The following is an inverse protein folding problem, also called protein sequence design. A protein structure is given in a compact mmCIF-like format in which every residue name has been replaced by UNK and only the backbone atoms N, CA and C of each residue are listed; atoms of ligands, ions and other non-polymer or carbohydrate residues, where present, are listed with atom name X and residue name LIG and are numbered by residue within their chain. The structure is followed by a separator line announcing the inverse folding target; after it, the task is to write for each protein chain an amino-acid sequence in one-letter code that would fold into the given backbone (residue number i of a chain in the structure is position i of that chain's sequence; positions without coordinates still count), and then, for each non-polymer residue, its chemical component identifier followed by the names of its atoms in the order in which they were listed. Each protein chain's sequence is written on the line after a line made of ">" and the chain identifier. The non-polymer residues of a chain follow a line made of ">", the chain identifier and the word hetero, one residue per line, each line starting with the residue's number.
data_IF_106144045655
#
_entry.id   IF_106144045655
#
_cell.length_a   1.000
_cell.length_b   1.000
_cell.length_c   1.000
_cell.angle_alpha   90.00
_cell.angle_beta   90.00
_cell.angle_gamma   90.00
#
_symmetry.space_group_name_H-M   'P 1'
#
loop_
_entity.id
_entity.type
_entity.pdbx_description
1 polymer ?
#
# COMPACT_ATOMS: atom_id res chain seq x y z
N UNK A 1 20.52 11.23 -25.11
CA UNK A 1 19.94 11.51 -23.61
C UNK A 1 20.12 11.41 -22.62
N UNK A 2 21.00 12.12 -21.88
CA UNK A 2 21.77 11.84 -20.91
C UNK A 2 21.18 10.82 -19.72
N UNK A 3 21.66 9.29 -19.37
CA UNK A 3 20.75 8.99 -18.50
C UNK A 3 20.84 9.81 -16.93
N UNK A 4 20.12 10.42 -16.14
CA UNK A 4 20.01 10.47 -14.90
C UNK A 4 20.19 9.52 -14.00
N UNK A 5 20.83 9.06 -13.81
CA UNK A 5 21.04 8.06 -12.44
C UNK A 5 19.45 8.25 -11.67
N UNK A 6 18.74 6.94 -11.12
CA UNK A 6 17.15 7.28 -10.66
C UNK A 6 17.69 7.33 -9.42
N UNK A 7 18.75 6.66 -9.05
CA UNK A 7 19.23 7.06 -7.65
C UNK A 7 19.50 8.83 -7.02
N UNK A 8 17.89 8.88 -5.57
CA UNK A 8 18.23 9.83 -5.31
C UNK A 8 18.95 9.56 -3.79
N UNK A 9 19.71 10.57 -3.45
CA UNK A 9 21.03 10.59 -2.38
C UNK A 9 20.11 10.74 -1.23
N UNK A 10 20.51 10.35 -0.15
CA UNK A 10 20.39 10.78 1.20
C UNK A 10 21.69 11.34 1.85
N UNK A 11 21.55 12.34 2.72
CA UNK A 11 23.12 12.85 3.67
C UNK A 11 22.48 12.90 4.88
N UNK A 12 23.81 11.98 5.87
CA UNK A 12 23.39 11.92 7.19
C UNK A 12 24.80 12.29 8.00
N UNK A 13 24.78 13.20 8.93
CA UNK A 13 25.42 13.77 10.08
C UNK A 13 25.55 12.64 11.27
N UNK A 14 26.28 12.10 11.78
CA UNK A 14 26.75 11.42 13.03
C UNK A 14 26.28 12.42 14.09
N UNK A 15 25.47 11.83 15.40
CA UNK A 15 25.01 12.43 16.38
C UNK A 15 25.62 10.85 17.40
N UNK A 16 25.59 11.86 18.77
CA UNK A 16 25.68 11.30 20.09
C UNK A 16 24.84 9.84 20.22
N UNK A 17 23.68 9.61 19.89
CA UNK A 17 22.77 8.97 19.62
C UNK A 17 21.96 8.10 18.41
N UNK A 18 23.04 8.24 17.17
CA UNK A 18 22.72 8.12 15.92
C UNK A 18 23.10 8.91 15.01
N UNK A 19 22.18 8.72 13.93
CA UNK A 19 22.60 9.84 12.54
C UNK A 19 21.55 10.63 12.50
N UNK A 20 21.55 11.80 12.13
CA UNK A 20 20.85 12.88 12.09
C UNK A 20 20.65 13.01 10.32
N UNK A 21 19.44 12.97 9.38
CA UNK A 21 19.06 13.58 8.38
C UNK A 21 19.37 15.48 8.03
N UNK A 22 20.17 15.15 7.05
CA UNK A 22 19.77 16.82 6.07
C UNK A 22 18.82 17.45 5.82
N UNK A 23 18.50 18.37 6.08
CA UNK A 23 17.38 18.83 5.57
C UNK A 23 17.59 19.07 3.77
N UNK A 24 16.08 18.54 3.13
CA UNK A 24 16.56 18.68 1.55
C UNK A 24 16.94 19.86 0.90
N UNK A 25 17.01 21.44 2.00
CA UNK A 25 18.10 22.53 1.22
C UNK A 25 19.70 22.55 1.65
N UNK A 26 20.06 21.58 2.50
CA UNK A 26 21.40 21.36 2.61
C UNK A 26 22.13 20.52 1.55
N UNK A 27 21.04 19.38 1.23
CA UNK A 27 21.11 17.73 0.16
C UNK A 27 21.66 18.29 -1.00
N UNK A 28 20.75 19.68 -1.23
CA UNK A 28 21.02 20.71 -2.27
C UNK A 28 22.09 21.11 -2.89
N UNK A 29 22.58 21.99 -1.99
CA UNK A 29 23.47 22.57 -1.75
C UNK A 29 24.66 21.65 -2.08
N UNK A 30 24.59 20.18 -1.25
CA UNK A 30 25.87 19.11 -1.30
C UNK A 30 26.11 19.10 -2.66
N UNK A 31 25.14 18.37 -3.47
CA UNK A 31 25.05 17.90 -4.34
C UNK A 31 25.27 18.89 -5.84
N UNK A 32 24.69 20.30 -5.51
CA UNK A 32 25.62 21.50 -6.37
C UNK A 32 26.74 21.36 -6.26
N UNK A 33 27.37 21.86 -5.16
CA UNK A 33 29.31 21.56 -5.09
C UNK A 33 30.09 20.48 -5.29
N UNK A 34 29.10 19.46 -5.59
CA UNK A 34 29.97 18.14 -5.77
C UNK A 34 29.65 18.21 -6.96
N UNK A 35 28.70 18.28 -8.22
CA UNK A 35 28.80 18.58 -9.53
C UNK A 35 29.42 19.77 -10.13
N UNK A 36 30.03 21.09 -9.22
CA UNK A 36 30.83 21.32 -9.25
C UNK A 36 32.49 21.31 -9.23
N UNK A 37 32.53 20.29 -8.57
CA UNK A 37 33.98 19.31 -8.39
C UNK A 37 34.68 20.19 -6.80
N UNK A 38 33.27 21.03 -6.10
CA UNK A 38 34.40 21.69 -4.44
C UNK A 38 33.95 20.16 -3.98
N UNK A 39 35.20 20.06 -3.03
CA UNK A 39 35.65 19.67 -1.94
C UNK A 39 34.74 19.98 -0.42
N UNK A 40 34.50 21.10 -0.14
CA UNK A 40 34.41 22.00 0.95
C UNK A 40 32.87 22.89 0.45
N UNK A 41 32.04 22.82 1.14
CA UNK A 41 30.78 23.60 1.23
C UNK A 41 30.41 24.63 2.73
N UNK A 42 30.37 25.65 2.90
CA UNK A 42 29.71 26.15 3.94
C UNK A 42 28.03 26.04 3.88
N UNK A 43 27.31 25.97 5.06
CA UNK A 43 26.40 26.14 5.55
C UNK A 43 25.89 26.84 7.03
N UNK A 44 24.46 27.29 7.15
CA UNK A 44 24.20 27.95 8.54
C UNK A 44 23.20 26.38 8.92
N UNK A 45 23.01 26.23 10.33
CA UNK A 45 22.13 25.71 10.45
C UNK A 45 22.21 25.66 12.34
N UNK A 46 21.16 26.29 12.66
CA UNK A 46 20.07 26.48 14.36
C UNK A 46 21.23 27.30 14.61
N UNK A 47 21.39 28.48 13.73
CA UNK A 47 22.54 29.59 14.33
C UNK A 47 23.67 29.42 14.29
N UNK A 48 24.68 28.07 14.04
CA UNK A 48 25.65 27.82 14.10
C UNK A 48 26.14 27.44 12.46
N UNK A 49 27.84 28.16 12.45
CA UNK A 49 28.33 27.67 10.87
C UNK A 49 29.10 26.47 10.74
N UNK A 50 28.43 25.96 9.93
CA UNK A 50 29.43 24.21 9.46
C UNK A 50 30.09 24.43 8.22
N UNK A 51 30.91 24.03 8.23
CA UNK A 51 32.17 23.19 7.02
C UNK A 51 32.28 22.32 7.02
N UNK A 52 31.47 22.01 5.92
CA UNK A 52 31.19 20.43 4.91
C UNK A 52 32.34 20.06 4.23
N UNK A 53 33.32 18.57 4.78
CA UNK A 53 34.44 18.67 3.44
C UNK A 53 34.33 17.10 3.31
N UNK A 54 33.39 17.60 1.85
CA UNK A 54 32.97 16.40 0.96
C UNK A 54 33.81 15.28 0.66
N UNK A 55 35.31 15.73 0.61
CA UNK A 55 36.25 15.18 0.23
C UNK A 55 36.52 13.54 1.57
N UNK A 56 36.85 14.38 2.81
CA UNK A 56 37.01 13.41 3.67
C UNK A 56 35.75 13.12 4.36
N UNK A 57 34.82 13.96 4.27
CA UNK A 57 33.32 13.26 4.57
C UNK A 57 32.86 13.63 6.44
N UNK A 58 33.26 15.04 6.30
CA UNK A 58 32.82 15.38 7.92
C UNK A 58 32.47 16.56 7.87
N UNK A 59 31.77 17.12 8.90
CA UNK A 59 31.04 18.33 9.36
C UNK A 59 31.97 18.86 10.26
N UNK A 60 32.11 20.14 10.28
CA UNK A 60 32.93 20.91 11.29
C UNK A 60 32.40 21.94 11.87
N UNK A 61 32.31 21.72 12.78
CA UNK A 61 31.71 23.25 13.42
C UNK A 61 32.67 24.38 13.22
N UNK A 62 32.76 25.52 13.05
CA UNK A 62 33.24 26.82 12.57
C UNK A 62 33.49 27.48 14.04
N UNK A 63 32.96 27.56 15.11
CA UNK A 63 33.18 28.16 16.12
C UNK A 63 33.30 27.02 16.94
N UNK A 64 33.40 25.87 17.28
CA UNK A 64 33.58 25.01 18.55
C UNK A 64 35.11 23.98 17.86
N UNK A 65 35.41 24.30 16.69
CA UNK A 65 36.13 22.90 16.18
C UNK A 65 35.97 21.75 15.72
N UNK A 66 34.14 21.26 16.56
CA UNK A 66 33.47 19.45 16.89
C UNK A 66 33.60 19.61 15.16
N UNK A 67 34.14 18.16 15.32
CA UNK A 67 34.18 17.16 13.97
C UNK A 67 32.95 16.56 14.07
N UNK A 68 32.30 15.45 12.75
CA UNK A 68 31.22 14.77 12.79
C UNK A 68 30.87 14.11 11.70
N UNK A 69 31.47 12.92 11.63
CA UNK A 69 31.36 12.11 10.55
C UNK A 69 30.12 12.24 9.67
N UNK A 70 29.84 11.93 8.36
CA UNK A 70 29.06 12.28 7.40
C UNK A 70 28.94 10.73 6.48
N UNK A 71 27.66 10.85 6.18
CA UNK A 71 27.79 9.55 5.34
C UNK A 71 26.36 9.97 4.09
N UNK A 72 26.91 8.97 3.35
CA UNK A 72 26.06 9.19 1.81
C UNK A 72 25.70 7.82 1.97
N UNK A 73 24.14 8.18 1.32
CA UNK A 73 23.41 6.40 1.27
C UNK A 73 22.76 6.58 -0.01
N UNK A 74 22.65 5.48 -0.62
CA UNK A 74 21.37 5.72 -1.87
C UNK A 74 20.10 5.61 -1.10
N UNK A 75 18.63 6.11 -1.63
CA UNK A 75 17.71 6.22 -0.89
C UNK A 75 16.98 4.71 -1.29
N UNK A 76 16.88 3.81 -0.77
CA UNK A 76 15.96 2.78 -0.67
C UNK A 76 14.95 3.27 -1.56
N UNK A 77 14.66 2.85 -3.10
CA UNK A 77 13.32 2.56 -3.48
C UNK A 77 12.96 1.19 -4.35
N UNK A 78 11.81 1.03 -3.55
CA UNK A 78 11.42 -0.81 -4.09
C UNK A 78 11.65 -0.78 -5.62
N UNK A 79 12.02 -2.15 -5.84
CA UNK A 79 11.39 -2.50 -7.39
C UNK A 79 10.37 -2.20 -7.79
N UNK A 80 9.57 -1.96 -7.25
CA UNK A 80 8.00 -1.71 -7.80
C UNK A 80 8.00 -0.10 -8.60
N UNK A 81 8.53 0.87 -7.33
CA UNK A 81 8.76 2.23 -8.06
C UNK A 81 9.64 2.22 -8.89
N UNK A 82 10.68 1.74 -9.25
CA UNK A 82 11.69 1.21 -10.36
C UNK A 82 11.67 0.83 -11.45
N UNK A 83 10.24 0.14 -11.71
CA UNK A 83 9.71 -0.79 -12.47
C UNK A 83 9.96 0.08 -13.96
N UNK A 84 9.72 1.79 -13.87
CA UNK A 84 9.42 1.79 -15.25
C UNK A 84 10.85 2.72 -15.63
N UNK A 85 11.81 2.88 -14.55
CA UNK A 85 13.17 2.99 -14.67
C UNK A 85 13.99 1.48 -14.97
N UNK A 86 13.80 0.53 -14.67
CA UNK A 86 14.19 -0.61 -15.07
C UNK A 86 13.67 -0.90 -16.68
N UNK A 87 15.23 -0.62 -17.61
CA UNK A 87 15.52 -1.31 -18.98
C UNK A 87 15.92 -2.50 -18.47
N UNK A 88 15.30 -3.84 -18.33
CA UNK A 88 16.15 -4.85 -18.47
C UNK A 88 16.76 -5.10 -19.67
N UNK A 89 18.42 -5.23 -19.69
CA UNK A 89 19.18 -5.33 -20.87
C UNK A 89 19.01 -7.15 -21.18
N UNK A 90 17.29 -6.74 -21.87
CA UNK A 90 16.82 -8.19 -22.51
C UNK A 90 17.54 -7.76 -24.15
N UNK A 91 18.66 -8.19 -24.31
CA UNK A 91 19.43 -8.58 -25.73
C UNK A 91 18.79 -9.82 -25.83
N UNK A 92 18.65 -9.86 -27.27
CA UNK A 92 18.08 -11.14 -27.98
C UNK A 92 16.89 -11.42 -28.14
N UNK A 93 16.08 -10.53 -28.76
CA UNK A 93 14.66 -11.36 -29.12
C UNK A 93 15.43 -12.32 -30.54
N UNK A 94 15.13 -13.18 -30.30
CA UNK A 94 15.23 -14.86 -31.08
C UNK A 94 14.61 -14.78 -32.37
N UNK A 95 14.79 -14.37 -33.12
CA UNK A 95 13.54 -14.22 -34.96
C UNK A 95 12.39 -15.52 -34.21
N UNK A 96 11.04 -15.18 -34.24
CA UNK A 96 10.07 -15.95 -34.41
C UNK A 96 9.77 -16.31 -35.71
N UNK A 97 10.36 -17.36 -36.16
CA UNK A 97 10.31 -18.32 -38.15
C UNK A 97 8.41 -18.12 -37.81
N UNK A 98 8.17 -17.72 -39.33
CA UNK A 98 6.47 -17.94 -39.56
C UNK A 98 6.66 -19.16 -40.11
N UNK A 99 5.89 -19.95 -39.39
CA UNK A 99 5.15 -21.19 -39.81
C UNK A 99 3.75 -20.87 -40.30
N UNK A 100 3.55 -20.88 -41.53
CA UNK A 100 2.64 -21.05 -42.69
C UNK A 100 2.23 -22.51 -42.94
N UNK A 101 1.07 -22.55 -41.92
CA UNK A 101 -0.11 -23.52 -41.89
C UNK A 101 -1.41 -23.58 -41.89
N UNK A 102 -2.39 -23.98 -42.87
CA UNK A 102 -3.74 -23.66 -43.22
C UNK A 102 -4.79 -24.00 -42.38
N UNK A 103 -5.54 -23.32 -41.40
CA UNK A 103 -6.04 -23.71 -41.05
C UNK A 103 -7.84 -22.78 -41.25
N UNK A 104 -8.79 -23.53 -41.96
CA UNK A 104 -9.93 -23.04 -42.40
C UNK A 104 -10.66 -22.14 -41.36
N UNK A 105 -11.13 -20.76 -42.10
CA UNK A 105 -11.68 -19.54 -41.54
C UNK A 105 -13.67 -20.25 -41.15
N UNK A 106 -13.78 -20.19 -40.30
CA UNK A 106 -15.11 -20.16 -39.15
C UNK A 106 -14.72 -19.33 -38.64
N UNK A 107 -15.32 -17.74 -39.01
CA UNK A 107 -15.06 -16.58 -38.25
C UNK A 107 -16.61 -16.73 -37.27
N UNK A 108 -16.22 -17.43 -36.04
CA UNK A 108 -17.87 -17.04 -35.36
C UNK A 108 -17.37 -15.60 -34.55
N UNK A 109 -17.90 -14.27 -34.95
CA UNK A 109 -17.95 -13.21 -34.21
C UNK A 109 -18.11 -13.42 -32.51
N UNK A 110 -17.52 -13.12 -31.20
CA UNK A 110 -17.94 -13.02 -30.52
C UNK A 110 -19.14 -12.15 -30.46
N UNK A 111 -20.27 -12.17 -30.47
CA UNK A 111 -21.57 -11.44 -30.42
C UNK A 111 -21.42 -10.54 -29.23
N UNK A 112 -21.02 -9.06 -29.16
CA UNK A 112 -21.01 -8.44 -28.22
C UNK A 112 -22.23 -8.18 -27.57
N UNK A 113 -22.18 -9.73 -25.99
CA UNK A 113 -23.55 -9.68 -25.30
C UNK A 113 -22.63 -8.68 -24.27
N UNK A 114 -23.40 -7.39 -23.80
CA UNK A 114 -23.12 -6.76 -22.85
C UNK A 114 -23.83 -7.26 -21.63
N UNK A 115 -23.24 -8.68 -21.14
CA UNK A 115 -23.38 -9.06 -20.11
C UNK A 115 -22.67 -8.34 -19.25
N UNK A 116 -23.12 -8.06 -18.04
CA UNK A 116 -22.50 -7.18 -16.76
C UNK A 116 -22.04 -8.31 -16.41
N UNK A 117 -20.37 -8.63 -16.36
CA UNK A 117 -19.81 -9.85 -15.68
C UNK A 117 -20.12 -9.76 -14.20
N UNK A 118 -20.46 -11.25 -13.79
CA UNK A 118 -21.05 -11.42 -12.64
C UNK A 118 -19.82 -10.88 -11.55
N UNK A 119 -18.77 -11.37 -12.16
CA UNK A 119 -17.51 -10.98 -10.72
C UNK A 119 -16.52 -10.21 -12.15
N UNK A 120 -15.69 -9.54 -11.21
CA UNK A 120 -14.91 -8.52 -11.67
C UNK A 120 -13.55 -9.06 -12.77
N UNK A 121 -13.23 -8.56 -13.93
CA UNK A 121 -12.88 -9.52 -14.84
C UNK A 121 -11.01 -9.92 -14.74
N UNK A 122 -10.68 -9.02 -13.52
CA UNK A 122 -9.40 -9.68 -12.61
C UNK A 122 -9.57 -11.03 -12.08
N UNK A 123 -10.61 -11.52 -12.12
CA UNK A 123 -11.10 -13.15 -11.41
C UNK A 123 -10.23 -14.21 -12.37
N UNK A 124 -10.00 -15.13 -11.64
CA UNK A 124 -9.88 -16.24 -12.74
C UNK A 124 -10.86 -17.15 -12.26
N UNK A 125 -11.08 -18.38 -13.50
CA UNK A 125 -11.83 -19.56 -12.56
C UNK A 125 -11.40 -19.83 -11.61
N UNK A 126 -12.61 -20.80 -10.95
CA UNK A 126 -12.57 -21.48 -9.61
C UNK A 126 -12.90 -22.98 -9.96
N UNK A 127 -12.34 -24.15 -8.96
CA UNK A 127 -13.07 -25.03 -9.10
C UNK A 127 -14.31 -24.90 -8.34
N UNK A 128 -15.30 -26.14 -8.78
CA UNK A 128 -16.77 -25.71 -8.09
C UNK A 128 -16.90 -25.71 -6.70
N UNK A 129 -15.75 -26.79 -6.21
CA UNK A 129 -15.82 -27.27 -5.08
C UNK A 129 -15.11 -25.99 -4.04
N UNK A 130 -14.51 -25.05 -4.66
CA UNK A 130 -13.70 -24.21 -3.56
C UNK A 130 -14.45 -23.28 -3.42
N UNK A 131 -14.64 -23.18 -1.84
CA UNK A 131 -15.39 -21.59 -1.25
C UNK A 131 -14.56 -20.44 -1.85
N UNK A 132 -13.30 -20.12 -1.60
CA UNK A 132 -12.40 -19.29 -2.08
C UNK A 132 -11.14 -19.35 -2.38
N UNK A 133 -10.52 -18.86 -2.91
CA UNK A 133 -8.71 -18.91 -3.37
C UNK A 133 -7.94 -17.45 -3.67
N UNK A 134 -6.86 -17.68 -3.12
CA UNK A 134 -5.83 -16.53 -2.98
C UNK A 134 -5.27 -16.54 -4.14
N UNK A 135 -5.35 -15.23 -4.87
CA UNK A 135 -4.52 -15.85 -6.20
C UNK A 135 -3.53 -14.41 -6.44
N UNK A 136 -1.90 -15.01 -6.47
CA UNK A 136 -0.75 -14.08 -6.58
C UNK A 136 -1.36 -12.43 -7.24
N UNK A 137 -1.07 -11.42 -7.21
CA UNK A 137 -1.22 -10.32 -7.75
C UNK A 137 0.08 -10.29 -8.60
N UNK A 138 0.14 -10.02 -9.98
CA UNK A 138 1.44 -9.76 -10.47
C UNK A 138 1.68 -7.68 -10.07
N UNK A 139 3.27 -7.65 -9.96
CA UNK A 139 3.55 -6.76 -9.76
C UNK A 139 3.03 -5.16 -11.31
N UNK A 140 2.64 -6.00 -12.19
CA UNK A 140 2.04 -5.46 -13.65
C UNK A 140 0.75 -5.17 -13.60
N UNK A 141 0.36 -5.85 -12.06
CA UNK A 141 -1.36 -5.19 -12.19
C UNK A 141 -1.37 -3.98 -11.32
N UNK A 142 -2.17 -3.56 -11.93
CA UNK A 142 -2.96 -2.02 -11.48
C UNK A 142 -3.39 -2.09 -9.86
N UNK A 143 -4.29 -2.93 -9.86
CA UNK A 143 -4.31 -3.50 -8.46
C UNK A 143 -2.99 -3.67 -7.63
N UNK A 144 -1.86 -4.21 -8.15
CA UNK A 144 -1.12 -4.43 -7.05
C UNK A 144 -0.27 -2.41 -6.91
N UNK A 145 -0.39 -1.70 -8.03
CA UNK A 145 0.35 -0.88 -7.41
C UNK A 145 -0.32 0.07 -6.66
N UNK A 146 -1.85 0.13 -6.94
CA UNK A 146 -2.99 0.62 -5.83
C UNK A 146 -2.80 0.33 -4.55
N UNK A 147 -2.55 -0.90 -4.06
CA UNK A 147 -2.20 -1.75 -2.64
C UNK A 147 -1.21 -1.28 -2.11
N UNK A 148 -0.14 -1.22 -3.09
CA UNK A 148 1.18 -0.80 -2.59
C UNK A 148 1.11 0.57 -2.27
N UNK A 149 0.64 1.38 -3.27
CA UNK A 149 0.80 2.90 -2.62
C UNK A 149 -0.52 3.13 -1.34
N UNK A 150 -1.64 2.47 -1.28
CA UNK A 150 -2.48 2.72 -0.02
C UNK A 150 -1.39 2.18 1.63
N UNK A 151 -1.03 1.25 0.66
CA UNK A 151 0.21 0.78 2.30
C UNK A 151 1.25 1.65 3.03
N UNK A 152 1.88 2.18 1.54
CA UNK A 152 3.00 3.04 1.92
C UNK A 152 2.74 4.27 2.04
N UNK A 153 1.35 4.83 1.63
CA UNK A 153 1.00 6.07 2.20
C UNK A 153 1.51 6.42 3.76
N UNK A 154 1.35 5.59 4.75
CA UNK A 154 1.50 5.24 6.11
C UNK A 154 3.00 4.29 6.64
N UNK A 155 3.01 3.82 5.83
CA UNK A 155 4.19 2.90 6.31
C UNK A 155 5.71 3.05 5.57
N UNK A 156 6.92 3.36 5.85
CA UNK A 156 7.91 3.80 5.08
C UNK A 156 8.03 2.57 4.32
N UNK A 157 8.76 2.77 3.06
CA UNK A 157 9.66 1.39 2.16
C UNK A 157 10.69 0.95 3.13
N UNK A 158 11.57 1.35 4.06
CA UNK A 158 12.52 1.60 4.94
C UNK A 158 12.11 0.72 6.07
N UNK A 159 11.50 1.05 6.50
CA UNK A 159 10.82 0.11 7.67
C UNK A 159 9.86 -1.20 7.26
N UNK A 160 9.25 -1.60 6.37
CA UNK A 160 8.45 -2.63 5.83
C UNK A 160 8.58 -2.60 4.52
N UNK A 161 9.13 -4.15 4.22
CA UNK A 161 8.85 -4.40 2.49
C UNK A 161 7.65 -5.18 2.22
N UNK A 162 6.88 -4.81 1.44
CA UNK A 162 5.46 -6.19 1.03
C UNK A 162 5.97 -7.00 0.38
N UNK A 163 6.06 -8.47 0.82
CA UNK A 163 6.43 -9.63 0.56
C UNK A 163 5.55 -10.44 -0.66
N UNK A 164 4.42 -10.35 -0.50
CA UNK A 164 3.37 -11.03 -1.37
C UNK A 164 2.04 -9.99 -1.32
N UNK A 165 1.39 -9.70 -2.50
CA UNK A 165 -0.15 -9.39 -2.41
C UNK A 165 -0.98 -10.71 -2.85
N UNK A 166 -1.75 -11.27 -2.43
CA UNK A 166 -2.89 -11.80 -2.70
C UNK A 166 -4.47 -11.33 -2.48
N UNK A 167 -4.96 -11.53 -3.80
CA UNK A 167 -6.37 -11.40 -4.09
C UNK A 167 -6.93 -12.52 -3.62
N UNK A 168 -8.12 -12.04 -2.56
CA UNK A 168 -8.87 -12.98 -2.60
C UNK A 168 -10.23 -12.99 -3.27
N UNK A 169 -10.67 -14.22 -3.71
CA UNK A 169 -11.90 -14.44 -4.93
C UNK A 169 -12.40 -15.30 -3.99
N UNK A 170 -13.67 -15.33 -3.20
CA UNK A 170 -14.82 -15.84 -2.93
C UNK A 170 -16.10 -15.22 -3.32
N UNK A 171 -16.98 -15.93 -4.37
CA UNK A 171 -18.00 -15.66 -5.35
C UNK A 171 -19.27 -15.17 -3.91
N UNK A 172 -19.35 -16.27 -3.18
CA UNK A 172 -20.49 -16.11 -1.88
C UNK A 172 -20.53 -14.68 -1.37
N UNK A 173 -19.41 -14.75 -1.01
CA UNK A 173 -19.07 -13.60 -0.30
C UNK A 173 -19.42 -12.18 -0.89
N UNK A 174 -18.59 -12.15 -2.12
CA UNK A 174 -18.89 -10.93 -3.23
C UNK A 174 -20.03 -10.74 -3.74
N UNK A 175 -21.05 -11.51 -4.15
CA UNK A 175 -22.73 -11.61 -4.31
C UNK A 175 -23.22 -10.81 -2.84
N UNK A 176 -22.78 -11.57 -1.92
CA UNK A 176 -23.43 -10.86 -0.29
C UNK A 176 -22.80 -9.22 -0.49
N UNK A 177 -21.98 -9.16 -0.65
CA UNK A 177 -21.26 -7.89 -0.85
C UNK A 177 -22.21 -6.74 -1.85
N UNK A 178 -22.32 -7.32 -3.16
CA UNK A 178 -22.76 -6.85 -4.51
C UNK A 178 -24.39 -6.27 -4.00
N UNK A 179 -25.05 -7.29 -3.31
CA UNK A 179 -26.59 -7.34 -3.09
C UNK A 179 -26.96 -6.32 -2.30
N UNK A 180 -25.98 -5.94 -0.87
CA UNK A 180 -25.78 -5.35 -0.32
C UNK A 180 -25.24 -3.95 -0.26
N UNK A 181 -24.69 -3.82 -0.93
CA UNK A 181 -24.17 -2.37 -2.10
C UNK A 181 -25.03 -2.05 -2.85
N UNK A 182 -26.33 -2.68 -3.76
CA UNK A 182 -27.00 -2.18 -4.49
C UNK A 182 -28.31 -2.01 -3.55
N UNK A 183 -28.62 -2.42 -2.51
CA UNK A 183 -29.38 -2.17 -1.88
C UNK A 183 -29.40 -0.86 -0.54
N UNK A 184 -28.03 -0.69 -0.19
CA UNK A 184 -27.56 0.27 0.15
C UNK A 184 -28.04 1.74 -0.49
N UNK A 185 -27.30 1.72 -2.00
CA UNK A 185 -27.32 2.63 -3.04
C UNK A 185 -28.24 3.52 -3.10
N UNK A 186 -30.45 2.34 -3.10
CA UNK A 186 -31.52 2.81 -3.48
C UNK A 186 -31.86 4.00 -3.41
N UNK A 187 -30.99 4.21 -1.44
CA UNK A 187 -31.76 5.74 -1.36
C UNK A 187 -30.78 6.38 -1.00
N UNK A 188 -29.44 6.73 -1.82
CA UNK A 188 -28.76 7.21 -1.96
C UNK A 188 -28.15 8.23 -2.78
N UNK A 189 -28.03 9.68 -2.75
CA UNK A 189 -27.39 9.97 -3.58
C UNK A 189 -26.05 9.48 -4.27
N UNK A 190 -26.14 10.24 -6.05
CA UNK A 190 -24.64 9.96 -6.41
C UNK A 190 -23.36 10.15 -5.55
N UNK A 191 -23.55 11.52 -5.17
CA UNK A 191 -22.37 11.31 -4.40
C UNK A 191 -21.81 10.79 -2.76
N UNK A 192 -23.42 10.25 -2.41
CA UNK A 192 -23.47 9.45 -1.37
C UNK A 192 -23.06 8.20 -1.51
N UNK A 193 -23.25 7.27 -2.67
CA UNK A 193 -22.71 6.19 -3.63
C UNK A 193 -21.21 6.12 -3.64
N UNK A 194 -20.78 7.01 -4.27
CA UNK A 194 -19.03 7.17 -4.21
C UNK A 194 -18.28 7.05 -2.51
N UNK A 195 -18.58 7.85 -1.75
CA UNK A 195 -18.52 8.23 -0.57
C UNK A 195 -18.72 6.55 0.25
N UNK A 196 -19.63 6.02 0.22
CA UNK A 196 -20.38 4.83 0.59
C UNK A 196 -19.17 3.28 0.78
N UNK A 197 -18.55 3.48 -0.11
CA UNK A 197 -17.57 2.43 -0.56
C UNK A 197 -15.70 2.93 0.02
N UNK A 198 -15.20 2.05 0.43
CA UNK A 198 -13.91 2.47 1.27
C UNK A 198 -13.14 1.24 0.85
N UNK A 199 -11.33 1.62 0.88
CA UNK A 199 -11.10 0.58 1.09
C UNK A 199 -10.14 0.82 2.19
N UNK A 200 -10.29 -0.12 3.37
CA UNK A 200 -9.73 -0.08 4.68
C UNK A 200 -8.98 -1.33 4.94
N UNK A 201 -7.77 -0.89 5.98
CA UNK A 201 -7.02 -1.94 6.39
C UNK A 201 -7.44 -2.76 7.51
N UNK A 202 -7.05 -4.18 7.49
CA UNK A 202 -7.52 -5.11 9.03
C UNK A 202 -5.83 -5.13 8.77
N UNK A 203 -5.61 -5.44 10.37
CA UNK A 203 -4.75 -5.70 10.85
C UNK A 203 -5.13 -6.97 11.39
N UNK A 204 -4.73 -8.38 11.23
CA UNK A 204 -4.52 -9.74 11.54
C UNK A 204 -3.48 -10.84 11.80
N UNK A 205 -3.42 -11.75 13.00
CA UNK A 205 -2.13 -12.79 12.99
C UNK A 205 -2.70 -13.73 11.69
N UNK A 206 -1.85 -14.39 11.43
CA UNK A 206 -1.23 -15.37 10.28
C UNK A 206 -2.97 -16.62 10.47
N UNK A 207 -2.80 -17.00 11.67
CA UNK A 207 -3.84 -17.47 11.71
C UNK A 207 -5.33 -17.75 11.81
N UNK A 208 -5.73 -16.50 11.54
CA UNK A 208 -6.79 -16.22 10.94
C UNK A 208 -7.20 -15.68 9.98
N UNK A 209 -5.91 -15.99 8.77
CA UNK A 209 -6.39 -15.20 7.56
C UNK A 209 -7.11 -15.94 6.93
N UNK A 210 -6.64 -17.38 6.72
CA UNK A 210 -7.89 -18.36 6.25
C UNK A 210 -9.33 -18.38 6.44
N UNK A 211 -9.70 -18.38 8.17
CA UNK A 211 -10.75 -18.06 8.84
C UNK A 211 -11.74 -16.57 7.75
N UNK A 212 -10.51 -15.99 7.93
CA UNK A 212 -11.26 -14.33 7.02
C UNK A 212 -11.32 -14.24 5.86
N UNK A 213 -10.64 -15.05 5.12
CA UNK A 213 -11.01 -15.40 3.51
C UNK A 213 -11.75 -16.10 3.32
N UNK A 214 -12.16 -17.53 3.99
CA UNK A 214 -13.10 -18.35 3.80
C UNK A 214 -14.68 -17.29 4.41
N UNK A 215 -14.87 -17.34 5.49
CA UNK A 215 -16.06 -16.78 6.22
C UNK A 215 -16.00 -15.29 6.75
N UNK A 216 -15.36 -14.31 5.83
CA UNK A 216 -15.50 -13.18 6.22
C UNK A 216 -14.87 -13.02 7.41
N UNK A 217 -15.10 -11.20 7.81
CA UNK A 217 -14.54 -10.42 8.93
C UNK A 217 -16.08 -11.12 9.99
N UNK A 218 -15.71 -11.77 11.40
CA UNK A 218 -16.98 -12.23 11.74
C UNK A 218 -16.67 -10.95 13.34
N UNK A 219 -18.01 -10.12 13.70
CA UNK A 219 -18.10 -9.08 15.38
C UNK A 219 -17.33 -10.22 15.99
N UNK A 220 -17.87 -11.14 16.17
CA UNK A 220 -18.17 -11.99 17.62
C UNK A 220 -16.61 -12.17 17.48
N UNK A 221 -15.74 -12.72 17.04
CA UNK A 221 -14.44 -13.43 17.37
C UNK A 221 -13.39 -11.71 17.52
N UNK A 222 -13.69 -10.86 16.90
CA UNK A 222 -12.85 -9.76 17.39
C UNK A 222 -12.36 -9.33 18.86
N UNK A 223 -11.28 -9.11 19.09
CA UNK A 223 -10.41 -9.31 20.20
C UNK A 223 -10.83 -8.06 21.09
N UNK A 224 -10.29 -8.25 22.58
CA UNK A 224 -11.14 -7.61 23.71
C UNK A 224 -10.19 -6.07 23.73
N UNK A 225 -9.96 -6.00 23.03
CA UNK A 225 -9.04 -4.56 22.67
C UNK A 225 -9.28 -3.50 21.95
N UNK A 226 -10.33 -3.56 21.38
CA UNK A 226 -10.80 -2.98 20.48
C UNK A 226 -12.69 -3.32 20.67
N UNK A 227 -12.63 -2.44 21.95
CA UNK A 227 -14.09 -1.99 22.05
C UNK A 227 -14.73 -0.79 22.23
N UNK A 228 -13.90 0.46 21.92
CA UNK A 228 -13.88 1.54 22.40
C UNK A 228 -15.03 1.98 21.65
N UNK A 229 -15.69 1.70 20.18
CA UNK A 229 -16.57 2.21 19.74
C UNK A 229 -17.65 1.34 19.13
N UNK A 230 -17.85 -0.17 20.00
CA UNK A 230 -18.76 -0.78 19.47
C UNK A 230 -17.85 -2.85 19.90
N UNK A 231 -19.07 -3.44 19.79
CA UNK A 231 -18.31 -4.38 19.26
C UNK A 231 -18.74 -5.15 18.34
N UNK A 232 -17.65 -5.07 17.24
CA UNK A 232 -17.63 -4.59 15.73
C UNK A 232 -16.18 -5.36 15.18
N UNK A 233 -16.40 -5.56 14.01
CA UNK A 233 -14.53 -5.49 12.97
C UNK A 233 -14.34 -4.03 13.13
N UNK A 234 -13.23 -4.11 13.06
CA UNK A 234 -12.21 -3.08 12.82
C UNK A 234 -11.24 -2.57 12.57
N UNK A 235 -11.29 -1.75 11.62
CA UNK A 235 -10.77 -1.20 10.49
C UNK A 235 -10.21 0.24 10.04
N UNK A 236 -8.97 0.50 9.60
CA UNK A 236 -8.37 1.94 9.70
C UNK A 236 -7.76 2.57 8.03
N UNK A 237 -7.75 3.71 7.68
CA UNK A 237 -7.54 4.09 7.01
C UNK A 237 -6.38 4.41 6.93
N UNK A 238 -5.36 4.07 8.00
CA UNK A 238 -4.28 4.54 7.88
C UNK A 238 -3.62 3.24 8.23
N UNK A 239 -2.68 2.06 7.28
CA UNK A 239 -1.79 0.80 7.48
C UNK A 239 -1.25 1.05 8.57
N UNK A 240 -0.50 2.28 8.57
CA UNK A 240 0.26 2.18 10.10
C UNK A 240 -0.36 1.77 11.39
N UNK A 241 -1.60 1.98 11.55
CA UNK A 241 -2.70 2.35 12.90
C UNK A 241 -3.04 0.70 12.68
N UNK A 242 -3.49 -0.57 11.84
CA UNK A 242 -3.68 -1.50 11.69
C UNK A 242 -2.48 -2.22 11.83
N UNK A 243 -1.04 -1.89 11.47
CA UNK A 243 0.17 -2.93 11.48
C UNK A 243 0.27 -3.04 13.11
N UNK A 244 -0.10 -2.25 14.32
CA UNK A 244 -0.38 -2.43 15.50
C UNK A 244 -1.36 -3.64 15.90
N UNK A 245 -2.32 -4.23 15.01
CA UNK A 245 -2.91 -5.80 15.38
C UNK A 245 -2.58 -6.32 14.80
N UNK A 246 -1.35 -5.98 13.38
CA UNK A 246 -0.95 -7.41 12.82
C UNK A 246 -0.15 -7.93 13.39
N UNK A 247 -0.26 -9.55 14.55
CA UNK A 247 0.56 -9.99 15.03
C UNK A 247 1.67 -10.74 14.07
N UNK A 248 2.48 -10.18 14.46
CA UNK A 248 4.35 -10.72 13.90
C UNK A 248 3.91 -12.61 14.06
N UNK A 249 4.26 -13.07 13.00
CA UNK A 249 4.72 -14.57 12.88
C UNK A 249 6.00 -14.87 13.52
N UNK A 250 5.92 -16.43 13.39
CA UNK A 250 7.18 -17.09 14.23
C UNK A 250 8.19 -16.57 13.04
N UNK A 251 8.39 -16.53 11.69
CA UNK A 251 9.54 -16.18 10.46
C UNK A 251 9.30 -14.46 10.86
N UNK A 252 8.68 -14.19 11.31
CA UNK A 252 8.51 -12.28 11.46
C UNK A 252 7.79 -11.90 10.61
N UNK A 253 7.00 -12.57 9.94
CA UNK A 253 5.73 -12.22 8.56
C UNK A 253 4.93 -11.56 9.23
N UNK A 254 4.18 -10.22 8.77
CA UNK A 254 3.11 -9.48 9.42
C UNK A 254 1.68 -9.52 8.50
N UNK A 255 0.83 -10.13 8.65
CA UNK A 255 -0.56 -10.29 7.73
C UNK A 255 -1.44 -9.28 7.56
N UNK A 256 -2.06 -8.41 6.93
CA UNK A 256 -3.01 -7.29 6.73
C UNK A 256 -4.04 -7.70 5.76
N UNK A 257 -5.15 -7.33 5.65
CA UNK A 257 -6.32 -7.16 4.77
C UNK A 257 -6.28 -5.83 4.23
N UNK A 258 -6.41 -5.57 2.94
CA UNK A 258 -6.63 -4.30 2.30
C UNK A 258 -8.57 -5.10 1.92
N UNK A 259 -9.30 -4.11 2.76
CA UNK A 259 -10.75 -4.40 2.52
C UNK A 259 -11.69 -3.74 2.33
N UNK A 260 -12.55 -3.74 1.18
CA UNK A 260 -13.69 -3.13 0.43
C UNK A 260 -14.78 -2.59 1.35
N UNK A 261 -15.19 -1.92 2.25
CA UNK A 261 -16.32 -2.11 2.98
C UNK A 261 -17.15 -0.69 2.42
N UNK A 262 -18.71 -1.20 2.74
CA UNK A 262 -19.57 -0.52 2.87
C UNK A 262 -19.71 0.32 3.95
N UNK A 263 -19.82 1.68 3.84
CA UNK A 263 -19.83 2.88 5.43
C UNK A 263 -20.89 3.29 5.94
N UNK A 264 -21.62 3.36 4.92
CA UNK A 264 -23.25 4.37 4.71
C UNK A 264 -23.10 5.56 5.23
N UNK A 265 -24.13 5.60 6.26
CA UNK A 265 -24.01 7.30 6.82
C UNK A 265 -23.20 6.21 8.36
N UNK A 266 -22.57 7.13 9.10
CA UNK A 266 -21.42 6.88 10.37
C UNK A 266 -21.57 7.47 11.51
N UNK A 267 -21.66 7.34 12.69
CA UNK A 267 -21.68 8.10 13.86
C UNK A 267 -20.65 7.51 14.72
N UNK A 268 -20.48 8.46 16.30
CA UNK A 268 -19.62 8.10 17.08
C UNK A 268 -19.70 6.95 17.79
N UNK A 269 -19.04 5.61 17.54
CA UNK A 269 -19.44 4.66 18.45
C UNK A 269 -19.96 4.76 20.48
N UNK A 270 -20.05 3.85 20.86
CA UNK A 270 -19.77 3.38 22.31
C UNK A 270 -19.32 2.26 22.50
N UNK A 271 -18.73 1.45 23.76
CA UNK A 271 -18.68 0.41 24.17
C UNK A 271 -19.48 -0.88 24.01
N UNK A 272 -20.61 -0.41 24.40
CA UNK A 272 -21.96 -1.17 24.85
C UNK A 272 -22.25 -1.63 23.41
N UNK A 273 -22.12 -1.27 22.15
CA UNK A 273 -22.98 -1.20 20.74
C UNK A 273 -22.69 -2.23 19.96
N UNK A 274 -23.95 -3.32 20.31
CA UNK A 274 -23.67 -4.25 19.15
C UNK A 274 -24.20 -4.39 17.66
N UNK A 275 -24.64 -3.15 17.24
CA UNK A 275 -25.08 -2.44 16.34
C UNK A 275 -24.88 -0.81 16.04
N UNK A 276 -25.18 -0.54 15.37
CA UNK A 276 -25.15 1.11 14.82
C UNK A 276 -25.95 1.32 15.43
N UNK A 277 -26.49 2.70 16.02
CA UNK A 277 -27.59 3.39 16.29
C UNK A 277 -28.47 3.62 15.45
N UNK A 278 -29.98 3.78 15.76
CA UNK A 278 -31.17 4.03 14.83
C UNK A 278 -31.16 5.77 13.88
N UNK A 279 -30.92 6.02 12.98
CA UNK A 279 -31.09 7.50 12.43
C UNK A 279 -31.90 8.20 13.14
N UNK A 280 -33.78 7.89 13.81
CA UNK A 280 -34.72 8.50 14.21
C UNK A 280 -34.51 7.48 15.19
N UNK A 281 -35.05 8.12 16.32
CA UNK A 281 -35.90 7.67 18.09
C UNK A 281 -36.82 7.25 17.96
N UNK A 282 -37.45 7.35 16.92
CA UNK A 282 -38.51 6.77 16.63
C UNK A 282 -39.54 5.96 15.67
N UNK A 283 -38.10 5.32 15.17
CA UNK A 283 -37.71 3.90 14.41
C UNK A 283 -36.90 3.66 14.81
N UNK A 284 -36.86 2.46 15.68
CA UNK A 284 -35.33 1.44 15.96
C UNK A 284 -35.39 1.05 14.73
N UNK A 285 -35.98 0.51 13.85
CA UNK A 285 -35.37 0.16 12.54
C UNK A 285 -34.93 0.89 11.16
N UNK A 286 -34.67 2.31 11.39
CA UNK A 286 -33.98 3.25 10.32
C UNK A 286 -32.59 3.04 10.39
N UNK A 287 -32.35 2.83 9.41
CA UNK A 287 -30.97 2.65 9.13
C UNK A 287 -30.47 3.52 8.18
#
# INVERSE_FOLDING_TARGET
>A
TLFRSSTVWKYYCREHFGWREYSEAVVRCIEEASSRGMSEICFLMQQNRYILNLREGFQQNVIFGTRRRIIRRPLFRSPILLLPYLQTLAGLSAPIEKAQGPVSAQACFPALSSSSSLYPETWISMEPSQDFVQVPVSIEDKSYKTVYNLFHKTIPETKFRILNIHRVQNPYLWEKYKRKKEYMSRKMSEMDKILNERHLFHGTSQDAVNAICKHNFDPRVCGKHATMFGQGSYFARKASYSHNFSKKSKEGIHYMFLAKLLIGKYTLGKPSMRRPPSQSPADPSSD
#
